data_IF_561089465356
#
_entry.id   IF_561089465356
#
_cell.length_a   1.000
_cell.length_b   1.000
_cell.length_c   1.000
_cell.angle_alpha   90.00
_cell.angle_beta   90.00
_cell.angle_gamma   90.00
#
_symmetry.space_group_name_H-M   'P 1'
#
loop_
_entity.id
_entity.type
_entity.pdbx_description
1 polymer ?
#
# COMPACT_ATOMS: atom_id res chain seq x y z
N UNK A 1 -15.25 -14.99 -7.24
CA UNK A 1 -15.02 -15.41 -5.73
C UNK A 1 -15.70 -14.33 -4.56
N UNK A 2 -14.69 -13.20 -4.90
CA UNK A 2 -14.72 -11.61 -3.91
C UNK A 2 -16.22 -11.14 -4.14
N UNK A 3 -16.44 -10.63 -5.10
CA UNK A 3 -17.91 -10.23 -5.67
C UNK A 3 -18.74 -11.09 -4.76
N UNK A 4 -18.96 -12.52 -5.39
CA UNK A 4 -19.71 -13.73 -5.27
C UNK A 4 -19.92 -14.00 -3.69
N UNK A 5 -18.92 -13.41 -2.79
CA UNK A 5 -18.72 -13.89 -1.33
C UNK A 5 -19.47 -12.48 -0.78
N UNK A 6 -19.82 -11.88 -1.52
CA UNK A 6 -20.56 -10.39 -0.66
C UNK A 6 -19.07 -8.84 -0.47
N UNK A 7 -17.85 -8.91 -1.11
CA UNK A 7 -17.00 -8.57 -0.54
C UNK A 7 -17.37 -7.05 -1.23
N UNK A 8 -17.30 -5.61 -0.39
CA UNK A 8 -17.89 -4.55 -1.03
C UNK A 8 -16.50 -3.67 -1.87
N UNK A 9 -15.09 -4.06 -1.44
CA UNK A 9 -13.94 -3.56 -2.03
C UNK A 9 -12.99 -4.77 -1.36
N UNK A 10 -11.58 -4.51 -2.23
CA UNK A 10 -10.75 -5.22 -2.60
C UNK A 10 -9.41 -4.13 -2.11
N UNK A 11 -8.34 -4.57 -1.54
CA UNK A 11 -6.95 -3.72 -1.97
C UNK A 11 -5.93 -4.71 -1.80
N UNK A 12 -5.57 -5.08 -3.17
CA UNK A 12 -4.95 -6.24 -3.74
C UNK A 12 -3.97 -6.28 -4.43
N UNK A 13 -4.36 -4.96 -5.10
CA UNK A 13 -3.28 -4.64 -6.26
C UNK A 13 -2.07 -3.43 -6.06
N UNK A 14 -1.51 -4.07 -6.60
CA UNK A 14 -0.14 -2.80 -6.31
C UNK A 14 0.24 -2.59 -7.95
N UNK A 15 0.52 -1.38 -7.91
CA UNK A 15 0.10 -1.04 -9.69
C UNK A 15 2.04 -0.66 -9.94
N UNK A 16 2.49 -1.78 -9.84
CA UNK A 16 4.23 -1.67 -9.62
C UNK A 16 4.71 -2.98 -10.74
N UNK A 17 5.85 -2.74 -11.62
CA UNK A 17 6.64 -3.89 -11.88
C UNK A 17 7.66 -4.18 -10.52
N UNK A 18 6.71 -5.34 -10.20
CA UNK A 18 7.62 -6.34 -8.87
C UNK A 18 7.63 -7.97 -9.55
N UNK A 19 8.93 -8.25 -9.20
CA UNK A 19 8.97 -10.09 -9.38
C UNK A 19 8.53 -11.11 -8.74
N UNK A 20 7.66 -10.94 -7.58
CA UNK A 20 6.16 -11.96 -7.31
C UNK A 20 5.04 -11.26 -6.85
N UNK A 21 4.99 -9.94 -7.19
CA UNK A 21 3.54 -9.69 -7.36
C UNK A 21 3.50 -8.20 -8.05
N UNK A 22 2.80 -7.14 -8.44
CA UNK A 22 2.51 -6.71 -9.32
C UNK A 22 1.84 -6.41 -10.11
N UNK A 23 0.99 -5.34 -10.71
CA UNK A 23 0.56 -5.44 -11.81
C UNK A 23 0.84 -4.07 -12.58
N UNK A 24 1.55 -3.65 -13.28
CA UNK A 24 2.09 -3.09 -13.65
C UNK A 24 1.77 -1.77 -14.17
N UNK A 25 0.50 -2.33 -14.74
CA UNK A 25 -0.27 -1.59 -16.20
C UNK A 25 -1.76 -0.88 -15.37
N UNK A 26 -1.76 -1.63 -13.87
CA UNK A 26 -3.05 -1.56 -13.52
C UNK A 26 -3.44 0.19 -12.80
N UNK A 27 -4.28 0.43 -12.92
CA UNK A 27 -4.85 1.76 -12.23
C UNK A 27 -4.52 1.80 -11.20
N UNK A 28 -3.91 3.85 -10.85
CA UNK A 28 -3.18 4.06 -9.54
C UNK A 28 -4.37 4.78 -8.49
N UNK A 29 -5.70 4.30 -8.97
CA UNK A 29 -6.48 4.97 -8.56
C UNK A 29 -7.95 3.94 -8.08
N UNK A 30 -8.82 4.17 -7.52
CA UNK A 30 -9.93 2.88 -7.06
C UNK A 30 -10.56 2.77 -8.57
N UNK A 31 -10.64 1.64 -8.61
CA UNK A 31 -11.37 0.92 -9.83
C UNK A 31 -12.91 -0.23 -9.75
N UNK A 32 -13.30 -0.23 -10.69
CA UNK A 32 -14.08 -1.54 -10.97
C UNK A 32 -13.53 -3.04 -11.46
N UNK A 33 -13.08 -3.79 -11.06
CA UNK A 33 -12.54 -4.84 -11.49
C UNK A 33 -13.30 -5.45 -11.91
N UNK A 34 -14.89 -5.63 -12.01
CA UNK A 34 -15.77 -6.91 -12.55
C UNK A 34 -16.95 -5.35 -13.52
N UNK A 35 -17.17 -5.43 -14.48
CA UNK A 35 -17.87 -4.60 -15.13
C UNK A 35 -19.39 -4.91 -14.81
N UNK A 36 -20.08 -5.89 -14.09
CA UNK A 36 -21.22 -6.11 -13.59
C UNK A 36 -21.15 -5.99 -11.97
N UNK A 37 -20.41 -5.65 -11.09
CA UNK A 37 -20.49 -5.63 -9.92
C UNK A 37 -19.95 -4.67 -8.98
N UNK A 38 -20.47 -4.09 -8.18
CA UNK A 38 -20.58 -3.27 -7.16
C UNK A 38 -18.60 -3.13 -6.49
N UNK A 39 -18.32 -4.44 -6.56
CA UNK A 39 -16.93 -4.34 -5.93
C UNK A 39 -15.84 -3.58 -6.13
N UNK A 40 -15.39 -2.51 -5.39
CA UNK A 40 -14.15 -1.83 -5.92
C UNK A 40 -12.91 -2.33 -5.30
N UNK A 41 -12.22 -2.07 -6.00
CA UNK A 41 -10.76 -2.25 -5.99
C UNK A 41 -9.77 -0.95 -5.44
N UNK A 42 -9.06 -0.91 -4.42
CA UNK A 42 -8.61 0.28 -3.80
C UNK A 42 -6.80 -0.26 -4.23
N UNK A 43 -6.27 0.47 -5.43
CA UNK A 43 -5.18 0.01 -5.17
C UNK A 43 -4.10 1.05 -3.91
N UNK A 44 -2.99 0.04 -3.71
CA UNK A 44 -2.23 0.42 -2.37
C UNK A 44 -1.37 1.73 -3.31
N UNK A 45 -0.75 2.83 -2.40
CA UNK A 45 -0.63 4.12 -3.49
C UNK A 45 1.04 3.60 -4.09
N UNK A 46 1.45 4.05 -4.56
CA UNK A 46 2.74 4.20 -5.17
C UNK A 46 3.20 6.08 -5.33
N UNK A 47 4.44 6.18 -4.96
CA UNK A 47 4.71 7.25 -6.17
C UNK A 47 5.14 7.40 -7.13
N UNK A 48 4.77 8.30 -8.06
CA UNK A 48 4.77 8.49 -9.76
C UNK A 48 6.41 9.39 -9.75
N UNK A 49 7.12 8.82 -10.10
CA UNK A 49 8.77 9.27 -10.10
C UNK A 49 9.14 9.47 -11.50
N UNK A 50 9.26 10.56 -12.29
CA UNK A 50 9.83 10.67 -13.76
C UNK A 50 9.11 9.14 -14.40
N UNK A 51 7.70 9.12 -14.67
CA UNK A 51 7.05 7.81 -15.51
C UNK A 51 6.89 6.69 -14.73
N UNK A 52 7.49 6.13 -13.43
CA UNK A 52 7.77 4.92 -12.87
C UNK A 52 7.04 4.75 -11.91
N UNK A 53 6.47 3.82 -11.27
CA UNK A 53 5.80 3.69 -10.07
C UNK A 53 6.87 2.75 -9.18
N UNK A 54 6.77 3.47 -8.08
CA UNK A 54 7.92 2.87 -7.11
C UNK A 54 6.66 2.68 -5.99
N UNK A 55 6.66 1.21 -5.42
CA UNK A 55 6.09 0.88 -4.25
C UNK A 55 6.66 1.90 -2.97
N UNK A 56 5.44 2.10 -1.92
CA UNK A 56 5.52 2.74 -0.84
C UNK A 56 4.96 2.26 0.66
N UNK A 57 4.50 1.29 0.46
CA UNK A 57 3.75 0.46 1.73
C UNK A 57 5.17 -0.54 1.86
N UNK A 58 4.36 -1.29 2.96
CA UNK A 58 5.54 -2.55 3.60
C UNK A 58 6.46 -2.25 3.86
N UNK A 59 7.80 -3.60 2.82
CA UNK A 59 8.65 -3.91 3.19
C UNK A 59 9.32 -2.14 2.53
N UNK A 60 9.07 -1.87 1.09
CA UNK A 60 9.60 -0.56 0.93
C UNK A 60 9.03 0.51 1.78
N UNK A 61 8.25 1.00 2.40
CA UNK A 61 8.18 2.28 3.51
C UNK A 61 9.30 1.76 4.61
N UNK A 62 9.76 0.49 4.67
CA UNK A 62 10.93 0.10 5.61
C UNK A 62 11.96 0.70 5.03
N UNK A 63 12.36 -0.10 3.99
CA UNK A 63 14.01 -0.07 3.27
C UNK A 63 13.81 1.37 2.89
N UNK A 64 12.72 2.28 2.31
CA UNK A 64 13.08 3.26 1.69
C UNK A 64 13.03 4.76 2.97
N UNK A 65 13.42 5.97 2.45
CA UNK A 65 13.11 6.86 3.22
C UNK A 65 11.68 7.33 3.54
N UNK A 66 11.07 7.34 4.37
CA UNK A 66 9.74 7.73 4.71
C UNK A 66 9.16 9.12 3.53
N UNK A 67 10.02 10.05 3.18
CA UNK A 67 9.96 11.27 2.56
C UNK A 67 9.33 10.60 1.60
N UNK A 68 9.94 9.51 0.70
CA UNK A 68 9.17 9.09 -0.70
C UNK A 68 7.36 8.61 -0.12
N UNK A 69 6.97 8.06 1.21
CA UNK A 69 5.55 7.72 1.37
C UNK A 69 4.93 8.69 1.29
N UNK A 70 5.12 9.92 2.25
CA UNK A 70 4.76 11.23 2.45
C UNK A 70 4.89 11.74 1.25
N UNK A 71 5.59 11.61 0.03
CA UNK A 71 5.47 12.47 -1.13
C UNK A 71 4.18 11.72 -2.16
N UNK A 72 4.20 10.38 -1.89
CA UNK A 72 3.31 9.44 -2.50
C UNK A 72 2.07 9.67 -2.27
N UNK A 73 1.52 10.16 -0.66
CA UNK A 73 0.14 10.19 -0.32
C UNK A 73 -0.06 11.42 -0.58
N UNK A 74 0.96 12.61 -0.71
CA UNK A 74 0.52 13.83 -0.96
C UNK A 74 0.11 13.96 -2.04
N UNK A 75 0.96 13.37 -3.51
CA UNK A 75 0.78 13.41 -4.78
C UNK A 75 -0.61 12.78 -5.28
N UNK A 76 -1.43 11.58 -4.51
CA UNK A 76 -2.50 10.97 -4.65
C UNK A 76 -3.39 11.97 -4.77
N UNK A 77 -3.19 12.58 -2.72
CA UNK A 77 -4.25 13.76 -2.01
C UNK A 77 -3.96 15.15 -3.25
N UNK A 78 -3.44 15.69 -3.71
CA UNK A 78 -3.50 16.84 -4.73
C UNK A 78 -4.17 16.40 -5.95
N UNK A 79 -3.86 14.70 -6.47
CA UNK A 79 -5.03 14.38 -7.64
C UNK A 79 -6.23 14.10 -7.42
N UNK A 80 -6.65 14.48 -6.32
CA UNK A 80 -8.14 14.65 -5.74
C UNK A 80 -8.99 13.14 -5.54
N UNK A 81 -7.74 12.15 -4.95
CA UNK A 81 -8.02 10.33 -4.53
C UNK A 81 -7.78 10.53 -3.01
N UNK A 82 -8.13 9.24 -2.30
CA UNK A 82 -7.35 9.42 -0.85
C UNK A 82 -6.23 7.86 -1.44
N UNK A 83 -5.03 7.85 -0.37
CA UNK A 83 -4.24 7.27 -0.50
C UNK A 83 -4.04 6.42 0.22
N UNK A 84 -3.72 4.99 -0.02
CA UNK A 84 -4.01 3.91 0.50
C UNK A 84 -2.76 3.25 1.04
N UNK A 85 -2.23 3.36 2.36
CA UNK A 85 -1.60 2.56 2.45
C UNK A 85 -1.15 1.77 3.59
N UNK A 86 -0.38 0.28 3.64
CA UNK A 86 0.04 -0.38 4.47
C UNK A 86 1.00 -1.33 4.90
N UNK A 87 0.77 -1.49 6.21
CA UNK A 87 1.93 -2.12 6.65
C UNK A 87 1.69 -3.65 7.56
N UNK A 88 2.78 -4.76 7.46
CA UNK A 88 2.61 -5.66 8.39
C UNK A 88 2.46 -5.50 9.66
N UNK A 89 1.69 -6.08 10.70
CA UNK A 89 2.06 -6.04 12.21
C UNK A 89 3.41 -6.28 12.79
N UNK A 90 3.70 -7.34 12.43
CA UNK A 90 5.12 -7.86 12.22
C UNK A 90 6.49 -6.84 11.78
N UNK A 91 6.46 -6.16 11.01
CA UNK A 91 7.30 -5.32 11.17
C UNK A 91 7.45 -3.67 11.70
N UNK A 92 6.42 -3.47 12.69
CA UNK A 92 6.91 -2.91 13.59
C UNK A 92 7.59 -3.60 14.99
N UNK A 93 8.04 -4.93 14.82
CA UNK A 93 8.56 -6.04 16.13
C UNK A 93 9.59 -6.27 15.94
N UNK A 94 10.39 -5.61 16.65
CA UNK A 94 12.00 -5.67 16.29
C UNK A 94 12.57 -7.15 16.58
N UNK A 95 12.14 -7.48 18.13
CA UNK A 95 12.57 -8.70 18.65
C UNK A 95 11.72 -10.19 18.17
N UNK A 96 10.85 -9.85 16.83
CA UNK A 96 10.35 -11.03 16.18
C UNK A 96 11.20 -12.72 16.40
N UNK A 97 10.97 -13.49 16.26
CA UNK A 97 11.48 -14.67 16.44
C UNK A 97 12.35 -14.60 15.04
N UNK A 98 13.50 -15.37 14.88
CA UNK A 98 14.36 -15.17 13.51
C UNK A 98 14.40 -16.92 13.09
N UNK A 99 14.18 -17.26 11.77
CA UNK A 99 14.58 -18.28 11.52
C UNK A 99 15.56 -18.33 10.76
N UNK A 100 16.52 -19.56 11.63
CA UNK A 100 17.69 -19.64 11.31
C UNK A 100 18.36 -19.95 10.12
N UNK A 101 17.35 -20.74 9.21
CA UNK A 101 18.06 -21.75 7.95
C UNK A 101 17.43 -21.01 6.51
N UNK A 102 16.46 -19.72 6.96
CA UNK A 102 16.63 -18.74 5.81
C UNK A 102 17.67 -18.24 4.96
N UNK A 103 17.63 -18.32 3.65
CA UNK A 103 18.38 -17.59 2.67
C UNK A 103 18.41 -16.42 3.33
N UNK A 104 20.30 -16.00 3.08
CA UNK A 104 20.52 -14.71 3.40
C UNK A 104 20.08 -13.35 2.96
N UNK A 105 19.04 -13.21 1.67
CA UNK A 105 18.29 -12.58 1.01
C UNK A 105 17.19 -12.44 1.46
N UNK A 106 16.15 -13.05 1.96
CA UNK A 106 15.29 -13.23 2.46
C UNK A 106 15.51 -12.70 3.99
N UNK A 107 16.55 -13.22 4.98
CA UNK A 107 16.79 -12.54 6.01
C UNK A 107 17.08 -10.76 6.01
N UNK A 108 17.43 -10.68 4.51
CA UNK A 108 17.94 -8.83 4.95
C UNK A 108 16.58 -8.12 4.36
N UNK A 109 16.10 -8.91 3.60
CA UNK A 109 14.98 -8.36 3.14
C UNK A 109 13.86 -8.60 4.39
N UNK A 110 13.54 -9.02 5.40
CA UNK A 110 12.33 -9.17 5.95
C UNK A 110 12.74 -8.71 7.88
N UNK A 111 14.30 -8.59 8.11
CA UNK A 111 14.96 -7.96 9.37
C UNK A 111 15.44 -6.70 9.04
N UNK A 112 15.40 -6.34 7.96
CA UNK A 112 16.31 -5.25 8.10
C UNK A 112 15.79 -3.95 8.51
N UNK A 113 15.79 -2.86 9.63
CA UNK A 113 15.31 -1.91 9.65
C UNK A 113 14.04 -1.81 10.33
N UNK A 114 13.33 -2.60 11.25
CA UNK A 114 12.63 -3.21 12.16
C UNK A 114 12.26 -2.22 13.10
N UNK A 115 13.58 -1.89 13.63
CA UNK A 115 13.95 -0.54 15.15
C UNK A 115 13.52 0.26 14.33
N UNK A 116 13.46 0.66 13.11
CA UNK A 116 13.21 2.41 12.87
C UNK A 116 12.00 2.25 11.96
N UNK A 117 11.00 1.18 11.92
CA UNK A 117 9.60 1.00 11.14
C UNK A 117 8.32 1.42 12.39
N UNK A 118 8.51 1.67 13.86
CA UNK A 118 7.11 2.46 14.54
C UNK A 118 7.54 3.97 14.56
N UNK A 119 9.05 4.37 14.40
CA UNK A 119 9.60 6.03 14.36
C UNK A 119 8.73 6.53 13.05
N UNK A 120 9.53 5.46 11.82
CA UNK A 120 9.02 5.92 10.92
C UNK A 120 6.69 6.00 10.58
N UNK A 121 6.42 5.22 11.21
CA UNK A 121 4.92 4.95 10.60
C UNK A 121 4.62 6.24 11.60
N UNK A 122 4.66 6.29 13.38
CA UNK A 122 4.13 7.41 13.79
C UNK A 122 4.29 9.06 12.94
N UNK A 123 5.76 9.19 11.99
CA UNK A 123 5.78 10.37 11.71
C UNK A 123 5.36 10.53 10.57
N UNK A 124 4.43 9.14 10.29
CA UNK A 124 3.70 9.60 8.41
C UNK A 124 2.53 9.54 8.99
N UNK A 125 1.60 9.12 10.24
CA UNK A 125 0.14 9.27 10.72
C UNK A 125 0.30 10.80 11.51
N UNK A 126 1.02 10.86 11.82
CA UNK A 126 1.05 12.79 12.57
C UNK A 126 1.03 13.55 11.18
N UNK A 127 1.76 13.31 10.01
CA UNK A 127 1.51 14.09 8.67
C UNK A 127 0.34 14.68 7.66
N UNK A 128 -0.51 13.22 8.60
CA UNK A 128 -1.69 13.26 6.78
C UNK A 128 -3.15 12.54 8.01
N UNK A 129 -4.11 13.52 7.40
CA UNK A 129 -5.48 12.96 7.80
C UNK A 129 -5.58 11.07 7.53
N UNK A 130 -5.79 10.51 8.45
CA UNK A 130 -6.00 9.35 8.00
C UNK A 130 -7.91 8.85 8.60
N UNK A 131 -7.97 8.08 7.90
CA UNK A 131 -9.49 7.72 7.76
C UNK A 131 -10.03 6.13 7.63
N UNK A 132 -10.99 5.47 7.67
CA UNK A 132 -11.41 4.31 7.61
C UNK A 132 -11.59 3.38 6.33
N UNK A 133 -10.86 2.94 5.81
CA UNK A 133 -11.14 2.25 4.65
C UNK A 133 -12.48 2.20 3.87
N UNK A 134 -13.46 1.91 4.33
CA UNK A 134 -14.71 1.95 4.12
C UNK A 134 -15.57 2.91 3.75
N UNK A 135 -15.42 4.07 4.57
CA UNK A 135 -15.31 5.52 3.89
C UNK A 135 -14.74 6.01 3.20
N UNK A 136 -13.42 6.20 2.63
CA UNK A 136 -13.09 5.69 1.31
C UNK A 136 -13.64 5.31 0.71
N UNK A 137 -13.74 3.77 0.43
CA UNK A 137 -14.50 3.39 -0.36
C UNK A 137 -15.92 3.91 -0.99
N UNK A 138 -16.58 5.08 0.28
CA UNK A 138 -17.57 5.46 -0.25
C UNK A 138 -17.32 6.49 -1.37
N UNK A 139 -16.38 7.47 -0.60
CA UNK A 139 -16.02 8.39 -1.66
C UNK A 139 -15.46 7.99 -3.03
N UNK A 140 -14.37 6.89 -3.25
CA UNK A 140 -13.91 6.37 -4.00
C UNK A 140 -14.80 6.17 -5.11
N UNK A 141 -15.69 5.42 -4.80
CA UNK A 141 -16.87 4.46 -5.76
C UNK A 141 -18.05 5.98 -6.14
N UNK A 142 -18.04 6.91 -5.61
CA UNK A 142 -18.76 8.20 -5.87
C UNK A 142 -18.17 8.41 -7.47
N UNK A 143 -16.83 8.33 -7.55
CA UNK A 143 -15.74 9.04 -8.24
C UNK A 143 -15.98 8.43 -9.69
N UNK A 144 -16.45 6.98 -9.47
CA UNK A 144 -16.80 5.85 -10.64
C UNK A 144 -18.19 5.92 -11.45
N UNK A 145 -18.84 6.51 -10.62
CA UNK A 145 -20.31 6.12 -11.29
C UNK A 145 -20.54 7.41 -12.46
#
# INVERSE_FOLDING_TARGET
MLAEAGYAYSSSVAPVAHDHYGWRDAPRYAFRPLKDSPLVELPVTVARVAGRHIATGGGFFRMLPGALTDFAVRQVNAEGHAGIFYFHPWEVDPDQPRVANAPLRSKVRHYSRLGAMAGKLRGLIARHDWGRVDAVVAREAALLA
#
